data_IF_804303420407
#
_entry.id   IF_804303420407
#
_cell.length_a   1.000
_cell.length_b   1.000
_cell.length_c   1.000
_cell.angle_alpha   90.00
_cell.angle_beta   90.00
_cell.angle_gamma   90.00
#
_symmetry.space_group_name_H-M   'P 1'
#
loop_
_entity.id
_entity.type
_entity.pdbx_description
1 polymer ?
#
# COMPACT_ATOMS: atom_id res chain seq x y z
N UNK A 1 34.39 17.69 21.97
CA UNK A 1 33.37 17.20 21.45
C UNK A 1 32.86 18.20 22.79
N UNK A 2 31.35 19.20 22.23
CA UNK A 2 30.93 19.82 23.50
C UNK A 2 30.45 18.95 24.79
N UNK A 3 30.74 19.33 26.03
CA UNK A 3 29.86 18.60 27.16
C UNK A 3 28.67 19.21 27.26
N UNK A 4 28.12 19.48 26.93
CA UNK A 4 26.74 20.40 26.95
C UNK A 4 25.90 18.76 26.03
N UNK A 5 25.93 19.12 24.95
CA UNK A 5 25.80 17.77 24.09
C UNK A 5 25.39 16.35 24.97
N UNK A 6 26.71 15.77 25.17
CA UNK A 6 27.27 14.70 25.63
C UNK A 6 26.11 14.26 26.99
N UNK A 7 26.15 15.50 27.74
CA UNK A 7 25.09 14.99 29.03
C UNK A 7 23.54 14.82 28.17
N UNK A 8 23.39 16.17 27.06
CA UNK A 8 21.80 16.03 26.79
C UNK A 8 21.83 14.78 26.27
N UNK A 9 22.53 14.16 25.43
CA UNK A 9 22.46 12.41 25.02
C UNK A 9 22.18 11.71 25.98
N UNK A 10 23.03 11.18 27.36
CA UNK A 10 23.03 10.51 28.39
C UNK A 10 22.15 10.76 28.64
N UNK A 11 21.40 11.82 29.22
CA UNK A 11 19.88 12.06 29.83
C UNK A 11 18.68 11.44 28.81
N UNK A 12 18.67 11.59 27.56
CA UNK A 12 18.01 10.85 26.48
C UNK A 12 18.16 9.85 26.99
N UNK A 13 19.17 9.03 26.55
CA UNK A 13 19.05 7.46 26.96
C UNK A 13 18.23 7.01 27.89
N UNK A 14 19.04 7.42 28.66
CA UNK A 14 18.15 6.94 30.65
C UNK A 14 16.97 6.84 30.44
N UNK A 15 16.29 8.57 30.04
CA UNK A 15 14.71 8.67 30.07
C UNK A 15 14.22 7.68 29.24
N UNK A 16 14.74 7.34 27.74
CA UNK A 16 13.94 6.04 27.18
C UNK A 16 14.36 4.89 27.50
N UNK A 17 15.45 4.50 28.36
CA UNK A 17 15.23 3.22 29.15
C UNK A 17 14.27 2.81 30.25
N UNK A 18 13.82 4.17 30.87
CA UNK A 18 12.78 3.93 31.66
C UNK A 18 11.47 4.12 31.12
N UNK A 19 11.18 4.71 30.17
CA UNK A 19 9.89 4.85 29.48
C UNK A 19 9.95 2.99 28.74
N UNK A 20 10.59 2.47 28.39
CA UNK A 20 10.82 1.18 27.80
C UNK A 20 10.58 0.38 29.39
N UNK A 21 11.18 0.26 29.65
CA UNK A 21 10.73 -0.71 31.60
C UNK A 21 9.23 -0.33 32.30
N UNK A 22 8.75 0.38 31.36
CA UNK A 22 7.13 1.27 31.87
C UNK A 22 7.69 2.24 33.40
N UNK A 23 8.74 2.68 33.76
CA UNK A 23 8.73 3.34 34.88
C UNK A 23 8.34 4.89 34.61
N UNK A 24 8.31 5.47 33.31
CA UNK A 24 8.09 6.70 33.29
C UNK A 24 7.06 6.87 31.81
N UNK A 25 6.21 7.50 31.83
CA UNK A 25 5.41 7.63 30.86
C UNK A 25 6.15 8.34 29.67
N UNK A 26 5.90 8.54 28.29
CA UNK A 26 6.64 9.38 27.60
C UNK A 26 5.80 10.27 27.19
N UNK A 27 6.10 11.63 26.79
CA UNK A 27 5.65 12.55 26.97
C UNK A 27 4.29 12.52 25.91
N UNK A 28 5.34 11.61 24.51
CA UNK A 28 4.05 11.46 23.26
C UNK A 28 3.99 10.28 23.00
N UNK A 29 3.32 9.74 22.44
CA UNK A 29 2.89 8.65 21.12
C UNK A 29 2.49 8.28 20.46
N UNK A 30 3.28 8.05 19.36
CA UNK A 30 2.42 7.94 18.07
C UNK A 30 2.02 6.28 17.62
N UNK A 31 0.45 6.12 17.64
CA UNK A 31 0.78 4.83 17.34
C UNK A 31 0.63 4.97 15.91
N UNK A 32 1.82 4.31 15.26
CA UNK A 32 1.23 3.81 13.80
C UNK A 32 0.37 2.75 13.36
N UNK A 33 -0.58 2.70 13.42
CA UNK A 33 -1.46 1.81 12.74
C UNK A 33 -0.75 1.54 11.56
N UNK A 34 -0.17 0.73 11.06
CA UNK A 34 0.39 0.15 9.43
C UNK A 34 -0.92 -1.26 9.19
N UNK A 35 -1.36 -0.52 8.56
CA UNK A 35 -2.05 -1.67 8.06
C UNK A 35 -1.51 -2.49 7.20
N UNK A 36 -1.51 -3.81 7.61
CA UNK A 36 -0.83 -4.76 6.68
C UNK A 36 -1.79 -5.50 5.89
N UNK A 37 -1.65 -4.60 4.34
CA UNK A 37 -1.96 -4.67 3.02
C UNK A 37 -1.39 -6.21 2.68
N UNK A 38 -0.20 -6.81 2.82
CA UNK A 38 -0.12 -8.31 2.77
C UNK A 38 -1.09 -9.00 2.93
N UNK A 39 -0.85 -8.53 4.58
CA UNK A 39 -2.18 -9.81 5.11
C UNK A 39 -3.81 -9.64 4.62
N UNK A 40 -4.00 -8.55 4.42
CA UNK A 40 -5.51 -8.21 3.63
C UNK A 40 -5.25 -8.71 2.62
N UNK A 41 -4.52 -8.84 1.10
CA UNK A 41 -4.21 -9.57 0.25
C UNK A 41 -4.19 -11.30 0.56
N UNK A 42 -3.76 -11.50 1.14
CA UNK A 42 -3.54 -13.28 1.15
C UNK A 42 -4.63 -13.65 2.07
N UNK A 43 -5.64 -12.84 2.58
CA UNK A 43 -7.49 -13.66 3.13
C UNK A 43 -7.85 -13.01 1.95
N UNK A 44 -7.95 -12.33 1.16
CA UNK A 44 -8.36 -12.72 -0.03
C UNK A 44 -8.55 -14.01 -1.62
N UNK A 45 -7.50 -14.58 -0.86
CA UNK A 45 -6.85 -15.65 -1.78
C UNK A 45 -7.00 -15.19 -3.36
N UNK A 46 -6.73 -14.11 -3.42
CA UNK A 46 -6.30 -13.38 -5.17
C UNK A 46 -4.79 -13.64 -5.36
N UNK A 47 -4.68 -13.75 -6.73
CA UNK A 47 -2.84 -12.88 -7.24
C UNK A 47 -3.07 -11.50 -7.05
N UNK A 48 -1.77 -10.97 -7.04
CA UNK A 48 -1.86 -9.91 -6.74
C UNK A 48 -2.56 -8.91 -7.63
N UNK A 49 -2.64 -9.37 -9.11
CA UNK A 49 -2.64 -9.13 -10.46
C UNK A 49 -4.79 -8.63 -10.02
N UNK A 50 -5.59 -9.36 -9.65
CA UNK A 50 -7.15 -9.35 -9.42
C UNK A 50 -7.27 -8.70 -8.07
N UNK A 51 -6.13 -8.65 -6.97
CA UNK A 51 -6.49 -7.79 -6.00
C UNK A 51 -6.21 -6.04 -6.64
N UNK A 52 -5.08 -6.15 -6.85
CA UNK A 52 -5.12 -4.86 -7.82
C UNK A 52 -6.13 -4.75 -8.74
N UNK A 53 -6.50 -4.98 -9.69
CA UNK A 53 -7.59 -4.83 -9.90
C UNK A 53 -8.94 -4.26 -9.81
N UNK A 54 -9.28 -5.49 -8.28
CA UNK A 54 -10.48 -5.27 -7.47
C UNK A 54 -10.16 -3.90 -6.90
N UNK A 55 -9.31 -3.27 -6.37
CA UNK A 55 -8.74 -1.87 -5.73
C UNK A 55 -8.61 -0.69 -6.80
N UNK A 56 -8.58 -0.78 -8.13
CA UNK A 56 -8.49 -0.10 -9.06
C UNK A 56 -7.13 0.75 -8.71
N UNK A 57 -6.39 -0.11 -8.69
CA UNK A 57 -4.87 0.46 -8.78
C UNK A 57 -3.85 -0.62 -9.20
N UNK A 58 -2.66 -0.08 -9.82
CA UNK A 58 -1.75 -0.36 -10.48
C UNK A 58 -0.78 -1.84 -9.59
N UNK A 59 -0.47 -2.53 -9.97
CA UNK A 59 0.20 -3.75 -9.38
C UNK A 59 1.20 -3.18 -8.87
N UNK A 60 2.04 -2.18 -9.36
CA UNK A 60 3.24 -1.52 -8.79
C UNK A 60 2.72 -0.49 -7.47
N UNK A 61 1.74 -0.49 -7.83
CA UNK A 61 1.14 0.99 -6.03
C UNK A 61 0.90 -0.34 -4.93
N UNK A 62 0.57 -1.78 -5.36
CA UNK A 62 0.11 -2.43 -4.53
C UNK A 62 1.52 -3.33 -3.64
N UNK A 63 2.39 -3.59 -4.69
CA UNK A 63 3.16 -4.12 -4.15
C UNK A 63 4.77 -3.19 -3.39
N UNK A 64 4.65 -2.21 -3.68
CA UNK A 64 5.11 -1.00 -2.76
C UNK A 64 4.34 -0.78 -1.39
N UNK A 65 3.07 -1.02 -1.45
CA UNK A 65 2.56 -0.81 -0.27
C UNK A 65 2.64 -2.21 0.67
N UNK A 66 2.60 -3.27 -0.08
CA UNK A 66 2.83 -4.84 0.45
C UNK A 66 4.48 -4.82 1.08
N UNK A 67 5.32 -4.28 0.68
CA UNK A 67 6.35 -4.44 0.98
C UNK A 67 7.07 -3.13 1.96
N UNK A 68 5.97 -2.41 2.34
CA UNK A 68 6.21 -1.38 3.08
C UNK A 68 7.36 -0.29 2.36
N UNK A 69 7.56 -0.01 1.03
CA UNK A 69 8.15 1.12 0.29
C UNK A 69 7.21 2.67 0.27
N UNK A 70 5.96 2.23 0.25
CA UNK A 70 5.21 3.16 0.72
C UNK A 70 4.21 2.88 1.52
N UNK A 71 3.29 3.39 1.80
CA UNK A 71 2.16 3.52 2.59
C UNK A 71 0.44 3.79 1.96
N UNK A 72 -0.70 3.09 2.13
CA UNK A 72 -1.88 3.71 1.98
C UNK A 72 -1.92 4.62 2.60
N UNK A 73 -2.55 6.15 1.79
CA UNK A 73 -3.38 6.95 2.46
C UNK A 73 -4.77 7.63 2.36
N UNK A 74 -5.26 8.39 3.13
CA UNK A 74 -6.54 8.72 2.36
C UNK A 74 -7.98 7.66 2.83
N UNK A 75 -8.72 7.75 1.64
CA UNK A 75 -9.60 6.68 0.71
C UNK A 75 -9.17 5.31 0.45
N UNK A 76 -7.76 5.27 0.15
CA UNK A 76 -7.23 3.76 0.31
C UNK A 76 -7.06 3.31 1.33
N UNK A 77 -6.73 3.86 2.53
CA UNK A 77 -6.26 3.12 3.67
C UNK A 77 -7.88 2.91 4.65
N UNK A 78 -8.52 3.67 4.34
CA UNK A 78 -10.16 3.50 4.66
C UNK A 78 -10.77 2.50 3.96
N UNK A 79 -10.51 2.20 2.81
CA UNK A 79 -10.95 0.78 2.05
C UNK A 79 -10.10 -0.18 2.38
N UNK A 80 -8.66 -0.05 2.38
CA UNK A 80 -8.33 -1.31 3.45
C UNK A 80 -8.42 -1.91 4.73
N UNK A 81 -9.22 -0.95 5.48
CA UNK A 81 -9.38 -1.30 7.02
C UNK A 81 -11.15 -2.21 6.39
N UNK A 82 -12.20 -1.37 5.79
CA UNK A 82 -12.65 -1.95 5.46
C UNK A 82 -12.95 -2.99 4.57
N UNK A 83 -12.33 -3.40 3.91
CA UNK A 83 -11.84 -5.46 3.31
C UNK A 83 -11.63 -5.58 4.29
N UNK A 84 -10.44 -5.41 5.48
CA UNK A 84 -10.02 -6.33 6.26
C UNK A 84 -10.95 -6.54 7.27
N UNK A 85 -11.81 -5.73 7.67
CA UNK A 85 -13.06 -6.03 8.84
C UNK A 85 -14.41 -6.74 7.92
N UNK A 86 -14.41 -6.34 6.84
CA UNK A 86 -15.97 -6.76 5.69
C UNK A 86 -15.33 -7.41 4.28
N UNK A 87 -14.93 -8.26 4.46
CA UNK A 87 -14.37 -8.74 3.03
C UNK A 87 -15.81 -8.83 1.98
N UNK A 88 -16.63 -9.82 2.49
CA UNK A 88 -18.29 -9.91 1.77
C UNK A 88 -18.68 -8.49 1.00
N UNK A 89 -18.38 -7.35 2.09
CA UNK A 89 -19.44 -6.40 1.57
C UNK A 89 -18.09 -5.87 0.23
N UNK A 90 -16.98 -6.25 0.42
CA UNK A 90 -16.21 -5.83 -1.00
C UNK A 90 -16.34 -6.60 -2.15
N UNK A 91 -17.31 -7.64 -1.85
CA UNK A 91 -17.06 -8.80 -2.77
C UNK A 91 -18.70 -8.18 -3.32
N UNK A 92 -19.95 -8.01 -2.67
CA UNK A 92 -20.70 -7.58 -3.24
C UNK A 92 -20.84 -6.17 -4.15
N UNK A 93 -20.02 -5.47 -3.07
CA UNK A 93 -20.03 -3.88 -4.24
C UNK A 93 -19.17 -3.54 -5.14
N UNK A 94 -17.83 -4.48 -5.30
CA UNK A 94 -16.43 -4.13 -6.20
C UNK A 94 -16.70 -5.41 -7.40
N UNK A 95 -17.26 -4.91 -8.81
CA UNK A 95 -17.33 -5.91 -9.82
C UNK A 95 -15.81 -5.39 -10.28
N UNK A 96 -14.61 -7.06 -10.36
CA UNK A 96 -13.30 -6.50 -10.41
C UNK A 96 -13.42 -6.12 -12.38
N UNK A 97 -12.80 -4.80 -12.57
CA UNK A 97 -12.68 -4.72 -14.26
C UNK A 97 -11.51 -5.48 -14.48
N UNK A 98 -11.76 -6.97 -14.78
CA UNK A 98 -10.52 -8.02 -15.35
C UNK A 98 -11.32 -8.16 -16.92
N UNK A 99 -12.00 -7.38 -17.54
CA UNK A 99 -12.97 -7.72 -18.92
C UNK A 99 -11.98 -7.28 -20.03
N UNK A 100 -11.07 -6.06 -19.85
CA UNK A 100 -10.67 -5.49 -21.03
C UNK A 100 -9.04 -5.55 -21.23
N UNK A 101 -8.47 -6.36 -20.81
CA UNK A 101 -6.92 -7.02 -21.09
C UNK A 101 -6.73 -7.23 -22.37
N UNK A 102 -7.44 -8.61 -22.42
CA UNK A 102 -7.80 -9.16 -24.02
C UNK A 102 -7.94 -8.83 -24.92
N UNK A 103 -9.02 -7.83 -25.02
CA UNK A 103 -9.56 -6.85 -26.45
C UNK A 103 -8.51 -5.47 -26.29
N UNK A 104 -7.93 -4.96 -25.40
CA UNK A 104 -7.11 -3.75 -25.80
C UNK A 104 -5.63 -3.95 -26.70
N UNK A 105 -5.22 -5.32 -25.53
CA UNK A 105 -3.60 -5.89 -26.65
C UNK A 105 -3.93 -6.09 -28.25
N UNK A 106 -4.76 -6.55 -28.32
CA UNK A 106 -5.72 -6.87 -29.72
C UNK A 106 -6.14 -5.64 -30.22
N UNK A 107 -6.57 -4.66 -29.96
CA UNK A 107 -6.68 -3.44 -30.42
C UNK A 107 -5.46 -2.32 -30.27
N UNK A 108 -4.61 -2.52 -29.47
CA UNK A 108 -3.42 -1.71 -29.86
C UNK A 108 -2.40 -2.53 -30.29
N UNK A 109 -2.11 -3.29 -31.09
CA UNK A 109 -1.79 -4.68 -32.74
C UNK A 109 -2.55 -3.80 -33.62
N UNK A 110 -3.58 -4.20 -33.16
CA UNK A 110 -4.28 -3.68 -35.10
C UNK A 110 -4.62 -2.01 -35.64
N UNK A 111 -4.10 -1.22 -34.11
CA UNK A 111 -4.15 0.27 -34.10
C UNK A 111 -2.62 0.73 -34.93
N UNK A 112 -1.65 -0.05 -34.43
CA UNK A 112 -0.24 -0.12 -34.87
C UNK A 112 0.02 -0.66 -36.49
N UNK A 113 -0.70 -1.85 -37.01
CA UNK A 113 -0.72 -2.13 -37.88
C UNK A 113 -1.55 -1.61 -39.09
N UNK A 114 -2.43 -0.21 -38.66
CA UNK A 114 -3.16 0.74 -39.30
C UNK A 114 -2.36 2.14 -39.54
N UNK A 115 -2.02 2.06 -39.14
CA UNK A 115 -0.92 3.11 -38.93
C UNK A 115 0.85 3.56 -39.78
N UNK A 116 0.64 2.17 -40.18
CA UNK A 116 1.84 1.73 -40.82
C UNK A 116 1.65 1.67 -41.92
N UNK A 117 0.39 1.51 -42.70
CA UNK A 117 -0.18 1.40 -44.20
C UNK A 117 -0.26 3.07 -44.34
N UNK A 118 -0.58 3.72 -43.97
CA UNK A 118 -0.97 5.20 -44.66
C UNK A 118 0.16 6.01 -44.81
N UNK A 119 2.01 5.55 -44.23
CA UNK A 119 2.93 6.33 -44.67
C UNK A 119 3.86 5.39 -45.80
N UNK A 120 3.19 5.00 -46.80
CA UNK A 120 4.29 4.76 -47.87
C UNK A 120 3.34 4.90 -49.02
N UNK A 121 3.58 6.00 -49.45
CA UNK A 121 3.82 7.01 -50.68
C UNK A 121 4.74 7.34 -51.53
#
# INVERSE_FOLDING_TARGET
MKSKLFKELEASVREGGAILRGKVAPSRKFVVNKTDVRRICVNYRLSQGRFAALLGISVATLQNWEQGRRAPKGAARVLLQVAAKHPETVWDVVKPVVAQSKTDGARRIARAARVGKVLRV
#
